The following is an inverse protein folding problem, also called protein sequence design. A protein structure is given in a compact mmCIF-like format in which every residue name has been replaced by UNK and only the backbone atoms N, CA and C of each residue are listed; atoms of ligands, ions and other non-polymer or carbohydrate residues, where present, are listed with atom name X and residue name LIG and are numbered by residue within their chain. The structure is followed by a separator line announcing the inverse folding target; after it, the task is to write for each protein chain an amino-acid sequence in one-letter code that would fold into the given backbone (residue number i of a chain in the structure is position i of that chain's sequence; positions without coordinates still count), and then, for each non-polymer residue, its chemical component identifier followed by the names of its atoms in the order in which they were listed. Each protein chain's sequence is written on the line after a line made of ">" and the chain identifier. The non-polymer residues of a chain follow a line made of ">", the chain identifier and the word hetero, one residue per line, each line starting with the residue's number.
data_IF_381014290221
#
_entry.id   IF_381014290221
#
_cell.length_a   1.000
_cell.length_b   1.000
_cell.length_c   1.000
_cell.angle_alpha   90.00
_cell.angle_beta   90.00
_cell.angle_gamma   90.00
#
_symmetry.space_group_name_H-M   'P 1'
#
loop_
_entity.id
_entity.type
_entity.pdbx_description
1 polymer ?
#
# COMPACT_ATOMS: atom_id res chain seq x y z
N UNK A 1 -4.58 15.08 -3.36
CA UNK A 1 -3.57 14.18 -3.53
C UNK A 1 -1.92 15.05 -2.88
N UNK A 2 -1.89 15.96 -3.57
CA UNK A 2 -0.32 16.03 -3.50
C UNK A 2 0.28 16.83 -1.72
N UNK A 3 -1.24 17.23 -1.23
CA UNK A 3 -0.64 17.78 0.60
C UNK A 3 -0.69 16.58 1.44
N UNK A 4 -1.71 15.41 1.03
CA UNK A 4 -1.37 14.62 1.62
C UNK A 4 -0.22 14.00 1.96
N UNK A 5 0.17 13.66 0.46
CA UNK A 5 1.49 12.97 0.01
C UNK A 5 3.18 13.77 0.93
N UNK A 6 2.74 15.18 0.76
CA UNK A 6 3.19 15.56 1.55
C UNK A 6 3.36 15.65 2.99
N UNK A 7 2.05 15.70 3.68
CA UNK A 7 2.10 15.49 5.24
C UNK A 7 2.75 13.88 5.13
N UNK A 8 2.47 12.95 4.64
CA UNK A 8 2.38 11.17 4.85
C UNK A 8 4.08 11.20 4.54
N UNK A 9 4.88 12.05 3.60
CA UNK A 9 6.38 12.12 3.61
C UNK A 9 7.23 12.72 5.11
N UNK A 10 6.36 13.68 5.20
CA UNK A 10 7.04 14.02 6.33
C UNK A 10 6.68 13.24 7.98
N UNK A 11 5.83 12.54 8.15
CA UNK A 11 5.12 11.60 9.49
C UNK A 11 5.36 10.30 9.56
N UNK A 12 5.86 9.64 8.01
CA UNK A 12 6.36 8.52 8.04
C UNK A 12 8.26 8.43 7.38
N UNK A 13 8.35 9.94 7.64
CA UNK A 13 10.00 9.87 7.79
C UNK A 13 10.47 9.16 6.45
N UNK A 14 10.38 9.95 5.36
CA UNK A 14 10.90 9.24 4.13
C UNK A 14 12.07 9.95 3.79
N UNK A 15 11.91 11.24 4.06
CA UNK A 15 12.84 12.43 3.63
C UNK A 15 14.85 12.07 3.97
N UNK A 16 14.63 10.84 5.11
CA UNK A 16 15.57 10.37 5.13
C UNK A 16 16.57 8.97 4.06
N UNK A 17 15.85 9.17 3.04
CA UNK A 17 16.02 7.94 2.18
C UNK A 17 16.07 8.61 0.59
N UNK A 18 14.62 9.33 0.59
CA UNK A 18 14.17 9.72 -0.70
C UNK A 18 13.60 11.26 -0.52
N UNK A 19 13.96 11.57 -1.54
CA UNK A 19 13.68 13.50 -1.70
C UNK A 19 11.90 13.92 -2.31
N UNK A 20 11.07 14.64 -1.73
CA UNK A 20 9.91 15.16 -1.40
C UNK A 20 9.34 15.21 -2.90
N UNK A 21 10.28 15.60 -4.02
CA UNK A 21 9.53 15.84 -5.71
C UNK A 21 9.36 14.34 -5.95
N UNK A 22 10.10 13.71 -5.77
CA UNK A 22 10.48 12.32 -6.23
C UNK A 22 9.95 11.31 -5.56
N UNK A 23 9.59 11.30 -4.48
CA UNK A 23 8.79 10.46 -3.24
C UNK A 23 7.26 11.05 -4.24
N UNK A 24 6.83 12.05 -4.57
CA UNK A 24 5.19 12.56 -4.93
C UNK A 24 5.31 12.03 -5.97
N UNK A 25 6.26 11.95 -6.92
CA UNK A 25 6.26 11.49 -8.62
C UNK A 25 6.10 9.81 -8.27
N UNK A 26 6.51 8.97 -7.80
CA UNK A 26 6.79 8.07 -7.72
C UNK A 26 5.46 7.69 -7.02
N UNK A 27 4.54 8.37 -6.56
CA UNK A 27 3.49 7.93 -4.98
C UNK A 27 2.00 8.11 -6.53
N UNK A 28 2.31 9.22 -7.20
CA UNK A 28 1.39 9.59 -8.45
C UNK A 28 1.27 8.42 -9.46
N UNK A 29 2.33 8.10 -9.61
CA UNK A 29 2.64 6.97 -11.18
C UNK A 29 2.35 5.83 -10.57
N UNK A 30 2.54 5.55 -9.44
CA UNK A 30 2.29 4.05 -8.93
C UNK A 30 0.31 4.42 -8.58
N UNK A 31 -0.19 4.59 -8.33
CA UNK A 31 -1.56 5.21 -7.86
C UNK A 31 -2.30 5.00 -9.21
N UNK A 32 -1.71 5.80 -10.02
CA UNK A 32 -2.59 5.48 -11.64
C UNK A 32 -2.33 3.93 -12.10
N UNK A 33 -1.00 3.67 -12.29
CA UNK A 33 -0.69 2.14 -12.18
C UNK A 33 -2.04 1.07 -11.58
N UNK A 34 -1.65 1.22 -10.20
CA UNK A 34 -2.81 0.63 -9.63
C UNK A 34 -4.11 1.03 -9.93
N UNK A 35 -4.85 1.83 -10.00
CA UNK A 35 -5.85 2.38 -10.59
C UNK A 35 -6.61 1.48 -12.07
N UNK A 36 -5.55 1.12 -12.68
CA UNK A 36 -5.68 0.72 -14.38
C UNK A 36 -5.62 -0.75 -14.09
N UNK A 37 -4.94 -1.31 -12.84
CA UNK A 37 -5.22 -2.75 -12.23
C UNK A 37 -6.57 -3.21 -11.62
N UNK A 38 -6.82 -2.09 -11.32
CA UNK A 38 -8.26 -2.21 -9.88
C UNK A 38 -9.66 -2.14 -10.76
N UNK A 39 -9.19 -1.17 -12.39
CA UNK A 39 -9.80 -1.79 -13.45
C UNK A 39 -10.05 -3.15 -14.25
N UNK A 40 -9.11 -3.62 -14.36
CA UNK A 40 -8.64 -4.62 -15.18
C UNK A 40 -8.98 -5.84 -13.99
N UNK A 41 -9.40 -5.74 -13.38
CA UNK A 41 -9.55 -7.25 -12.09
C UNK A 41 -8.51 -7.42 -11.74
N UNK A 42 -6.95 -6.97 -12.28
CA UNK A 42 -5.76 -7.24 -11.77
C UNK A 42 -5.39 -7.40 -10.53
N UNK A 43 -4.50 -8.02 -9.98
CA UNK A 43 -3.34 -7.90 -8.46
C UNK A 43 -1.88 -7.57 -9.58
N UNK A 44 -1.05 -6.74 -8.48
CA UNK A 44 0.14 -6.60 -9.03
C UNK A 44 0.88 -7.40 -8.11
N UNK A 45 2.30 -7.64 -8.43
CA UNK A 45 3.29 -7.56 -7.39
C UNK A 45 4.13 -6.72 -7.03
N UNK A 46 4.88 -6.22 -6.01
CA UNK A 46 5.81 -5.46 -5.88
C UNK A 46 6.72 -4.88 -6.81
N UNK A 47 7.16 -6.28 -7.02
CA UNK A 47 8.40 -6.19 -8.47
C UNK A 47 7.78 -5.37 -9.28
N UNK A 48 6.52 -5.88 -9.65
CA UNK A 48 6.17 -5.47 -11.61
C UNK A 48 6.23 -3.45 -11.27
N UNK A 49 5.74 -3.22 -10.02
CA UNK A 49 5.73 -1.66 -9.59
C UNK A 49 6.93 -0.78 -10.37
N UNK A 50 6.93 0.00 -11.64
CA UNK A 50 8.20 0.69 -12.26
C UNK A 50 8.50 1.89 -10.82
N UNK A 51 8.13 2.08 -9.71
CA UNK A 51 8.55 2.58 -8.40
C UNK A 51 9.58 1.69 -7.46
N UNK A 52 8.86 0.39 -7.66
CA UNK A 52 9.91 -0.83 -7.02
C UNK A 52 11.77 -0.48 -7.87
N UNK A 53 11.15 -0.64 -9.41
CA UNK A 53 12.49 -0.82 -10.04
C UNK A 53 13.50 0.94 -10.65
N UNK A 54 12.27 1.92 -10.23
CA UNK A 54 13.02 3.12 -10.01
C UNK A 54 14.09 3.32 -8.79
N UNK A 55 13.54 2.71 -7.55
CA UNK A 55 14.15 2.57 -6.08
C UNK A 55 14.93 2.02 -6.46
N UNK A 56 15.18 0.73 -7.21
CA UNK A 56 16.35 -0.43 -7.55
C UNK A 56 17.45 0.04 -7.96
N UNK A 57 17.48 0.77 -9.35
CA UNK A 57 18.07 1.68 -10.32
C UNK A 57 18.85 2.95 -9.77
N UNK A 58 18.61 3.12 -8.61
CA UNK A 58 19.22 4.05 -7.42
C UNK A 58 19.45 3.97 -6.69
N UNK A 59 19.88 2.34 -6.54
CA UNK A 59 20.74 1.83 -5.52
C UNK A 59 20.26 0.98 -3.87
N UNK A 60 18.81 1.55 -4.20
CA UNK A 60 18.04 0.77 -2.59
C UNK A 60 18.26 -0.34 -2.82
N UNK A 61 17.76 -1.31 -1.78
CA UNK A 61 18.36 -2.79 -1.54
C UNK A 61 17.64 -3.24 -0.38
N UNK A 62 17.24 -4.68 -0.48
CA UNK A 62 16.25 -5.15 1.54
C UNK A 62 15.25 -4.44 1.73
N UNK A 63 16.29 -4.65 3.50
CA UNK A 63 14.81 -3.72 3.72
C UNK A 63 14.31 -2.29 3.34
N UNK A 64 15.52 -1.32 3.23
CA UNK A 64 14.95 0.21 2.86
C UNK A 64 14.48 0.01 1.22
N UNK A 65 14.36 -0.96 0.36
CA UNK A 65 13.82 -1.05 -0.50
C UNK A 65 12.76 -1.19 0.05
N UNK A 66 12.52 -2.13 0.64
CA UNK A 66 11.09 -2.51 1.10
C UNK A 66 10.33 -2.03 1.58
N UNK A 67 10.53 -1.25 2.39
CA UNK A 67 10.23 0.28 3.01
C UNK A 67 9.67 1.04 2.55
N UNK A 68 10.82 1.88 1.27
CA UNK A 68 10.39 2.85 0.75
C UNK A 68 8.96 2.36 -0.13
N UNK A 69 9.22 1.27 -1.24
CA UNK A 69 7.76 0.90 -1.83
C UNK A 69 7.05 0.21 -1.24
N UNK A 70 6.62 -0.01 0.18
CA UNK A 70 5.38 0.25 1.22
C UNK A 70 5.55 1.18 1.59
N UNK A 71 6.03 2.67 1.42
CA UNK A 71 5.44 4.10 1.68
C UNK A 71 5.08 4.48 0.80
N UNK A 72 5.33 4.02 -0.49
CA UNK A 72 4.43 4.38 -1.98
C UNK A 72 3.63 3.94 -2.38
N UNK A 73 3.38 2.72 -1.64
CA UNK A 73 1.50 2.26 -2.01
C UNK A 73 0.94 2.55 -1.15
N UNK A 74 1.76 2.45 0.19
CA UNK A 74 0.43 2.90 1.39
C UNK A 74 -0.36 4.46 1.13
N UNK A 75 0.74 5.27 0.69
CA UNK A 75 -0.10 6.51 0.33
C UNK A 75 -0.70 6.73 -0.47
N UNK A 76 -1.10 5.98 -1.79
CA UNK A 76 -2.06 5.36 -2.62
C UNK A 76 -3.33 4.97 -1.94
N UNK A 77 -3.37 4.52 -1.13
CA UNK A 77 -4.09 3.87 -0.24
C UNK A 77 -4.92 4.80 1.10
N UNK A 78 -4.20 5.42 1.59
CA UNK A 78 -4.22 7.13 2.21
C UNK A 78 -5.10 7.95 2.14
N UNK A 79 -4.65 7.90 0.73
CA UNK A 79 -5.73 9.20 -0.63
C UNK A 79 -6.65 8.26 -0.85
N UNK A 80 -7.44 7.54 -0.90
CA UNK A 80 -8.44 6.63 -1.32
C UNK A 80 -9.32 6.44 0.11
N UNK A 81 -8.37 6.39 1.16
CA UNK A 81 -9.17 6.23 2.48
C UNK A 81 -9.66 7.99 2.79
N UNK A 82 -9.14 8.85 2.92
CA UNK A 82 -9.42 10.17 2.88
C UNK A 82 -10.12 10.20 1.73
N UNK A 83 -10.41 9.68 0.89
CA UNK A 83 -12.17 9.99 -0.24
C UNK A 83 -12.89 8.94 0.07
N UNK A 84 -12.73 8.23 1.28
CA UNK A 84 -13.96 6.95 1.38
C UNK A 84 -14.04 5.90 0.31
N UNK A 85 -12.93 6.02 -0.32
CA UNK A 85 -12.79 4.93 -1.02
C UNK A 85 -12.08 3.48 -0.09
N UNK A 86 -12.09 2.51 -1.45
CA UNK A 86 -11.13 1.42 -0.78
C UNK A 86 -9.71 1.07 -0.78
N UNK A 87 -9.10 0.11 0.02
CA UNK A 87 -7.41 0.43 0.05
C UNK A 87 -6.58 0.01 -1.13
N UNK A 88 -6.12 0.96 -2.44
CA UNK A 88 -6.03 0.18 -3.54
C UNK A 88 -4.30 -0.45 -3.30
N UNK A 89 -3.67 -0.79 -2.40
CA UNK A 89 -3.07 -1.38 -2.13
C UNK A 89 -3.14 -2.81 -1.42
N UNK A 90 -4.21 -3.17 -1.60
CA UNK A 90 -4.58 -4.45 -1.23
C UNK A 90 -4.24 -5.00 -2.45
N UNK A 91 -4.69 -4.45 -3.89
CA UNK A 91 -4.02 -5.22 -4.99
C UNK A 91 -2.52 -5.47 -4.84
N UNK A 92 -1.74 -5.28 -4.40
CA UNK A 92 -0.32 -5.20 -4.29
C UNK A 92 0.49 -6.00 -3.57
N UNK A 93 0.58 -7.71 -3.86
CA UNK A 93 1.22 -8.87 -2.87
C UNK A 93 2.39 -8.93 -3.61
N UNK A 94 2.77 -10.01 -2.44
CA UNK A 94 4.26 -10.67 -2.41
C UNK A 94 4.24 -11.77 -3.02
N UNK A 95 5.10 -12.02 -4.27
CA UNK A 95 5.25 -12.99 -4.98
C UNK A 95 5.01 -14.14 -4.23
N UNK A 96 5.83 -14.54 -3.25
CA UNK A 96 6.21 -15.47 -2.33
C UNK A 96 5.19 -15.72 -0.99
N UNK A 97 4.11 -15.18 -0.87
CA UNK A 97 2.83 -15.08 -0.05
C UNK A 97 1.95 -15.07 -0.80
N UNK A 98 2.07 -14.66 -2.06
CA UNK A 98 0.41 -14.19 -2.24
C UNK A 98 -0.38 -13.62 -1.49
N UNK A 99 0.22 -12.58 -0.76
CA UNK A 99 -0.47 -11.50 0.26
C UNK A 99 0.13 -10.59 0.36
N UNK A 100 -0.41 -9.03 0.73
CA UNK A 100 0.06 -7.87 0.85
C UNK A 100 1.03 -7.92 2.04
N UNK A 101 2.06 -7.00 1.61
CA UNK A 101 3.19 -6.88 2.69
C UNK A 101 2.45 -6.33 3.84
N UNK A 102 3.84 -6.69 4.45
CA UNK A 102 3.11 -6.54 6.53
C UNK A 102 2.76 -4.21 6.83
N UNK A 103 3.27 -4.07 5.49
CA UNK A 103 3.04 -2.33 5.60
C UNK A 103 1.63 -2.37 5.45
N UNK A 104 0.57 -3.03 5.17
CA UNK A 104 -0.95 -2.94 4.71
C UNK A 104 -1.16 -2.86 5.68
N UNK A 105 -1.24 -3.42 6.79
CA UNK A 105 -1.99 -3.63 8.08
C UNK A 105 -1.55 -2.77 9.17
N UNK A 106 -0.99 -1.59 8.91
CA UNK A 106 -0.77 -0.16 9.13
C UNK A 106 -1.54 0.64 9.00
N UNK A 107 -1.72 0.75 7.37
CA UNK A 107 -2.80 1.84 7.03
C UNK A 107 -3.83 2.58 8.27
N UNK A 108 -3.94 3.64 7.54
CA UNK A 108 -5.52 4.14 9.24
C UNK A 108 -6.81 3.21 8.81
N UNK A 109 -7.19 3.05 7.51
CA UNK A 109 -8.84 2.34 7.81
C UNK A 109 -8.25 0.80 8.06
N UNK A 110 -7.50 0.26 8.20
CA UNK A 110 -7.09 -1.06 8.84
C UNK A 110 -8.25 -1.17 10.35
N UNK A 111 -9.04 -2.11 10.59
CA UNK A 111 -9.48 -1.95 12.17
C UNK A 111 -8.24 -2.47 12.85
N UNK A 112 -8.54 -1.53 14.32
CA UNK A 112 -7.80 -1.41 15.47
C UNK A 112 -7.49 -2.97 15.72
N UNK A 113 -8.17 -4.26 15.71
CA UNK A 113 -8.08 -5.47 16.16
C UNK A 113 -6.83 -6.17 15.54
N UNK A 114 -7.04 -5.91 14.06
CA UNK A 114 -6.74 -6.13 12.85
C UNK A 114 -5.00 -5.75 12.72
N UNK A 115 -4.78 -4.36 13.05
CA UNK A 115 -3.75 -3.76 12.97
C UNK A 115 -2.47 -4.13 13.76
N UNK A 116 -1.20 -4.10 12.96
CA UNK A 116 -0.73 -4.54 13.63
C UNK A 116 0.34 -4.03 14.99
N UNK A 117 -0.12 -2.47 14.91
CA UNK A 117 0.52 -1.42 16.07
C UNK A 117 0.13 -2.81 17.32
N UNK A 118 -1.19 -2.66 17.39
CA UNK A 118 -1.33 -3.74 18.41
C UNK A 118 -1.03 -5.16 18.97
N UNK A 119 0.25 -5.45 17.91
CA UNK A 119 0.57 -6.96 18.23
C UNK A 119 2.27 -7.11 18.36
N UNK A 120 2.89 -6.20 17.24
CA UNK A 120 4.49 -6.06 17.06
C UNK A 120 4.82 -5.53 17.88
N UNK A 121 4.15 -3.47 18.28
CA UNK A 121 4.64 -3.06 19.54
C UNK A 121 5.09 -4.09 20.86
N UNK A 122 4.03 -5.10 20.93
CA UNK A 122 3.95 -5.65 22.38
C UNK A 122 5.00 -6.91 22.34
N UNK A 123 5.37 -7.54 21.02
CA UNK A 123 5.84 -8.59 20.53
C UNK A 123 5.56 -10.13 20.70
N UNK A 124 3.89 -9.56 20.75
CA UNK A 124 3.47 -10.82 20.89
C UNK A 124 2.86 -10.89 19.25
N UNK A 125 2.67 -12.66 18.98
CA UNK A 125 2.80 -13.00 17.69
C UNK A 125 1.01 -13.38 18.03
N UNK A 126 0.69 -12.96 16.70
CA UNK A 126 -1.05 -12.43 16.69
C UNK A 126 -1.97 -13.99 16.66
N UNK A 127 -2.57 -14.38 17.39
CA UNK A 127 -3.26 -15.76 17.33
C UNK A 127 -3.81 -15.86 16.17
N UNK A 128 -4.35 -17.25 15.70
CA UNK A 128 -4.80 -17.69 14.35
C UNK A 128 -6.25 -17.12 13.89
N UNK A 129 -6.46 -16.78 14.91
CA UNK A 129 -8.16 -15.89 14.55
C UNK A 129 -7.59 -14.91 13.96
N UNK A 130 -6.95 -14.02 14.56
CA UNK A 130 -6.36 -12.39 14.03
C UNK A 130 -5.76 -12.64 12.34
N UNK A 131 -5.00 -13.83 11.97
CA UNK A 131 -4.43 -13.87 10.93
C UNK A 131 -5.49 -14.31 10.45
N UNK A 132 -6.39 -14.88 10.10
CA UNK A 132 -7.29 -15.59 9.58
C UNK A 132 -8.14 -14.03 9.39
N UNK A 133 -8.53 -13.18 10.02
CA UNK A 133 -9.13 -12.22 9.78
C UNK A 133 -9.00 -11.28 9.16
N UNK A 134 -7.48 -10.74 9.35
CA UNK A 134 -6.62 -10.26 8.41
C UNK A 134 -7.16 -10.24 6.70
N UNK A 135 -6.82 -12.22 6.56
CA UNK A 135 -6.81 -12.49 5.03
C UNK A 135 -8.58 -12.24 4.75
N UNK A 136 -8.93 -12.01 5.24
CA UNK A 136 -10.60 -12.14 4.91
C UNK A 136 -10.79 -10.28 4.99
N UNK A 137 -10.07 -9.76 5.42
CA UNK A 137 -10.06 -8.53 5.51
C UNK A 137 -9.65 -7.71 4.35
N UNK A 138 -8.15 -8.09 3.86
CA UNK A 138 -7.79 -7.87 3.06
C UNK A 138 -8.44 -8.20 1.40
N UNK A 139 -8.72 -9.78 1.24
CA UNK A 139 -9.61 -9.95 0.40
C UNK A 139 -10.99 -9.23 -0.17
N UNK A 140 -11.79 -8.57 1.21
CA UNK A 140 -12.82 -8.14 1.01
C UNK A 140 -12.48 -6.28 0.24
N UNK A 141 -11.27 -6.06 0.46
CA UNK A 141 -10.64 -4.59 0.33
C UNK A 141 -10.15 -4.80 -1.32
N UNK A 142 -9.98 -6.22 -1.82
CA UNK A 142 -9.72 -6.81 -3.22
C UNK A 142 -10.54 -6.06 -3.79
N UNK A 143 -11.65 -7.05 -3.16
CA UNK A 143 -13.22 -7.02 -3.82
C UNK A 143 -13.39 -5.34 -4.29
N UNK A 144 -13.73 -5.06 -2.97
CA UNK A 144 -14.08 -3.13 -2.96
C UNK A 144 -13.67 -2.61 -3.85
N UNK A 145 -12.02 -2.78 -4.23
CA UNK A 145 -11.63 -1.91 -5.03
C UNK A 145 -11.71 -2.00 -6.27
N UNK A 146 -11.73 -3.45 -6.81
CA UNK A 146 -12.02 -3.96 -8.23
C UNK A 146 -13.80 -2.97 -8.55
N UNK A 147 -14.47 -3.72 -7.45
CA UNK A 147 -16.51 -3.29 -7.77
C UNK A 147 -16.05 -1.57 -7.63
N UNK A 148 -15.47 -0.85 -6.92
CA UNK A 148 -15.71 0.74 -7.12
C UNK A 148 -14.92 1.16 -8.39
N UNK A 149 -13.80 0.59 -8.77
CA UNK A 149 -12.69 1.35 -10.36
C UNK A 149 -13.47 0.65 -11.39
N UNK A 150 -14.01 -0.71 -11.41
CA UNK A 150 -15.30 -1.07 -12.59
C UNK A 150 -15.93 0.03 -12.66
N UNK A 151 -16.65 0.38 -12.16
CA UNK A 151 -18.00 1.27 -12.19
C UNK A 151 -17.36 2.84 -12.33
N UNK A 152 -16.33 3.06 -12.18
CA UNK A 152 -16.24 4.52 -12.49
C UNK A 152 -15.39 4.63 -13.81
N UNK A 153 -15.57 5.23 -14.65
CA UNK A 153 -15.06 6.04 -15.77
C UNK A 153 -14.17 6.31 -15.71
N UNK A 154 -13.16 6.57 -16.54
CA UNK A 154 -12.14 7.33 -16.23
C UNK A 154 -12.29 9.04 -17.08
N UNK A 155 -12.77 10.16 -16.51
CA UNK A 155 -12.28 11.44 -16.68
C UNK A 155 -10.68 11.56 -17.45
#
# INVERSE_FOLDING_TARGET
>A
MEALIKKLYREWNVNRRLDEEEYIKLVKATYLALKKKAKAGELAFYGELEAFNKLKERGFRGNVLALLIGTIVGACSEYEAENGRPLLSSLVISKDKGEPGLGFYYLSKVPPSLSRENWEKKKVTPPEVVIRHRQEFWLSEVQKVHEWWQKVDLD
#
